data_IF_648048414337
#
_entry.id   IF_648048414337
#
_cell.length_a   1.000
_cell.length_b   1.000
_cell.length_c   1.000
_cell.angle_alpha   90.00
_cell.angle_beta   90.00
_cell.angle_gamma   90.00
#
_symmetry.space_group_name_H-M   'P 1'
#
loop_
_entity.id
_entity.type
_entity.pdbx_description
1 polymer ?
#
# COMPACT_ATOMS: atom_id res chain seq x y z
N UNK A 1 6.88 -64.14 -0.74
CA UNK A 1 6.69 -64.54 -1.51
C UNK A 1 5.68 -64.16 -2.58
N UNK A 2 6.47 -64.03 -3.69
CA UNK A 2 6.21 -64.07 -5.27
C UNK A 2 5.01 -62.62 -4.96
N UNK A 3 5.74 -61.63 -6.25
CA UNK A 3 5.40 -61.38 -7.51
C UNK A 3 3.88 -61.91 -7.79
N UNK A 4 2.94 -60.66 -8.55
CA UNK A 4 2.41 -60.95 -9.97
C UNK A 4 2.02 -59.92 -10.57
N UNK A 5 2.42 -58.91 -11.60
CA UNK A 5 2.14 -58.06 -12.28
C UNK A 5 0.93 -58.99 -13.16
N UNK A 6 -0.32 -58.45 -13.48
CA UNK A 6 -1.03 -57.77 -14.53
C UNK A 6 -1.51 -56.86 -15.07
N UNK A 7 -0.50 -56.28 -16.19
CA UNK A 7 -1.33 -55.32 -17.60
C UNK A 7 -2.30 -56.03 -18.23
N UNK A 8 -3.31 -54.55 -18.19
CA UNK A 8 -3.95 -54.17 -19.59
C UNK A 8 -4.84 -53.06 -19.23
N UNK A 9 -4.62 -52.05 -20.15
CA UNK A 9 -5.52 -51.36 -21.04
C UNK A 9 -5.68 -50.11 -21.46
N UNK A 10 -5.21 -50.47 -22.63
CA UNK A 10 -5.22 -49.77 -24.42
C UNK A 10 -5.17 -48.34 -24.12
N UNK A 11 -4.41 -47.54 -24.54
CA UNK A 11 -4.07 -46.36 -25.08
C UNK A 11 -4.49 -46.50 -26.53
N UNK A 12 -5.28 -45.43 -26.77
CA UNK A 12 -6.28 -45.78 -28.13
C UNK A 12 -5.08 -43.18 -28.22
N UNK A 13 -4.01 -44.44 -29.03
CA UNK A 13 -3.24 -42.83 -29.85
C UNK A 13 -4.53 -42.02 -31.35
N UNK A 14 -5.60 -41.29 -31.30
CA UNK A 14 -5.94 -40.38 -31.97
C UNK A 14 -4.72 -39.93 -33.42
N UNK A 15 -4.95 -40.85 -34.82
CA UNK A 15 -4.39 -40.57 -35.82
C UNK A 15 -4.48 -39.44 -35.97
N UNK A 16 -2.92 -38.05 -36.15
CA UNK A 16 -3.44 -36.82 -36.37
C UNK A 16 -2.85 -36.60 -38.06
N UNK A 17 -3.38 -36.24 -38.80
CA UNK A 17 -2.71 -36.31 -40.44
C UNK A 17 -1.87 -35.34 -40.44
N UNK A 18 -0.80 -35.36 -40.86
CA UNK A 18 0.60 -34.08 -40.93
C UNK A 18 0.31 -33.90 -42.08
N UNK A 19 -0.31 -33.00 -42.97
CA UNK A 19 -0.08 -32.23 -44.04
C UNK A 19 1.65 -31.86 -44.08
N UNK A 20 1.95 -32.60 -45.50
CA UNK A 20 3.51 -32.30 -46.02
C UNK A 20 3.04 -30.40 -46.07
N UNK A 21 3.89 -29.56 -45.39
CA UNK A 21 4.01 -28.38 -46.10
C UNK A 21 5.79 -27.58 -46.61
N UNK A 22 5.27 -27.45 -47.91
CA UNK A 22 7.01 -27.80 -48.72
C UNK A 22 7.70 -26.35 -48.36
N UNK A 23 9.28 -26.34 -48.18
CA UNK A 23 9.79 -25.31 -48.07
C UNK A 23 9.71 -23.95 -48.43
N UNK A 24 9.40 -22.73 -47.16
CA UNK A 24 8.83 -21.61 -47.28
C UNK A 24 10.13 -21.11 -47.78
N UNK A 25 10.36 -20.23 -48.84
CA UNK A 25 11.59 -19.37 -49.20
C UNK A 25 11.24 -18.24 -48.43
N UNK A 26 12.53 -18.20 -47.85
CA UNK A 26 13.18 -16.91 -46.75
C UNK A 26 13.23 -15.65 -47.26
N UNK A 27 12.58 -14.44 -47.49
CA UNK A 27 12.44 -13.04 -48.15
C UNK A 27 12.95 -12.81 -46.84
N UNK A 28 14.25 -11.99 -46.75
CA UNK A 28 14.11 -10.85 -45.52
C UNK A 28 13.70 -9.90 -45.99
N UNK A 29 12.86 -9.57 -44.99
CA UNK A 29 11.86 -8.46 -44.67
C UNK A 29 13.11 -7.12 -44.76
N UNK A 30 12.70 -6.02 -45.89
CA UNK A 30 13.47 -4.55 -45.79
C UNK A 30 13.10 -4.60 -44.73
N UNK A 31 14.90 -3.49 -44.44
CA UNK A 31 14.69 -2.41 -43.35
C UNK A 31 14.01 -1.62 -43.20
N UNK A 32 13.37 -1.37 -42.07
CA UNK A 32 12.86 0.08 -41.66
C UNK A 32 13.18 1.29 -42.43
N UNK A 33 12.58 2.06 -42.64
CA UNK A 33 12.34 3.22 -43.53
C UNK A 33 13.12 4.55 -41.92
N UNK A 34 14.01 5.46 -42.55
CA UNK A 34 14.78 6.61 -41.53
C UNK A 34 13.38 7.21 -41.05
N UNK A 35 12.06 7.24 -41.64
CA UNK A 35 11.22 7.78 -40.79
C UNK A 35 10.64 7.34 -40.17
N UNK A 36 10.76 5.78 -40.05
CA UNK A 36 9.91 5.05 -38.87
C UNK A 36 11.02 5.09 -37.65
N UNK A 37 12.41 5.66 -37.47
CA UNK A 37 12.96 5.83 -36.23
C UNK A 37 12.70 6.60 -35.52
N UNK A 38 12.30 8.25 -36.01
CA UNK A 38 11.77 9.15 -35.81
C UNK A 38 10.70 9.65 -35.01
N UNK A 39 9.91 8.26 -35.04
CA UNK A 39 8.59 8.10 -34.25
C UNK A 39 8.66 7.54 -32.93
N UNK A 40 9.52 6.82 -32.34
CA UNK A 40 9.80 6.42 -31.44
C UNK A 40 10.38 6.94 -29.78
N UNK A 41 10.15 8.25 -29.90
CA UNK A 41 10.72 8.80 -29.18
C UNK A 41 9.69 10.17 -28.35
N UNK A 42 8.28 9.84 -28.53
CA UNK A 42 7.12 10.78 -27.97
C UNK A 42 7.32 9.71 -26.59
N UNK A 43 7.85 10.07 -25.52
CA UNK A 43 7.57 9.41 -23.62
C UNK A 43 5.95 10.34 -23.86
N UNK A 44 5.04 9.57 -23.40
CA UNK A 44 3.93 10.07 -23.31
C UNK A 44 3.88 10.52 -21.73
N UNK A 45 3.68 12.16 -22.04
CA UNK A 45 3.87 12.68 -20.75
C UNK A 45 3.03 11.72 -19.84
N UNK A 46 3.31 11.59 -18.72
CA UNK A 46 3.02 10.82 -17.50
C UNK A 46 2.23 11.35 -16.65
N UNK A 47 0.91 11.80 -16.99
CA UNK A 47 0.45 12.50 -15.87
C UNK A 47 -0.03 11.97 -14.78
N UNK A 48 0.85 12.79 -13.26
CA UNK A 48 0.78 12.28 -12.31
C UNK A 48 -0.65 12.05 -12.09
N UNK A 49 -1.16 10.63 -11.60
CA UNK A 49 -2.55 10.22 -11.27
C UNK A 49 -2.30 10.66 -10.24
N UNK A 50 -4.04 11.84 -10.23
CA UNK A 50 -4.24 12.97 -9.06
C UNK A 50 -4.89 12.24 -7.79
N UNK A 51 -4.35 11.84 -6.52
CA UNK A 51 -5.09 11.46 -5.68
C UNK A 51 -6.54 12.17 -5.58
N UNK A 52 -7.58 11.55 -5.80
CA UNK A 52 -8.76 12.16 -5.51
C UNK A 52 -9.44 12.34 -3.96
N UNK A 53 -9.62 13.30 -3.41
CA UNK A 53 -9.67 13.07 -1.87
C UNK A 53 -11.12 12.84 -1.93
N UNK A 54 -11.98 13.26 -2.51
CA UNK A 54 -13.81 13.21 -2.74
C UNK A 54 -13.80 11.91 -2.84
N UNK A 55 -13.63 10.68 -3.72
CA UNK A 55 -13.09 9.42 -3.47
C UNK A 55 -13.28 8.80 -2.67
N UNK A 56 -11.61 9.50 -1.01
CA UNK A 56 -11.85 8.62 0.06
C UNK A 56 -12.83 8.99 0.70
N UNK A 57 -13.02 10.34 1.00
CA UNK A 57 -14.17 10.32 2.01
C UNK A 57 -15.43 9.62 2.00
N UNK A 58 -15.95 9.30 -0.21
CA UNK A 58 -17.16 9.06 0.00
C UNK A 58 -16.77 7.41 0.24
N UNK A 59 -15.69 6.92 0.19
CA UNK A 59 -15.52 5.76 0.63
C UNK A 59 -15.54 5.17 2.42
N UNK A 60 -15.06 6.41 2.68
CA UNK A 60 -15.38 6.28 4.64
C UNK A 60 -16.80 6.39 4.76
N UNK A 61 -17.12 7.31 4.05
CA UNK A 61 -18.88 7.49 3.85
C UNK A 61 -19.38 6.15 4.03
N UNK A 62 -18.88 5.50 3.29
CA UNK A 62 -20.10 4.15 2.89
C UNK A 62 -19.46 3.00 4.19
N UNK A 63 -18.08 3.20 4.55
CA UNK A 63 -17.84 2.64 6.20
C UNK A 63 -18.45 2.74 6.88
N UNK A 64 -18.80 3.93 7.50
CA UNK A 64 -19.43 4.31 8.82
C UNK A 64 -21.25 4.49 8.22
N UNK A 65 -21.78 3.99 7.61
CA UNK A 65 -23.37 3.49 7.18
C UNK A 65 -23.29 2.84 8.44
N UNK A 66 -22.82 2.12 9.22
CA UNK A 66 -22.94 1.48 10.04
C UNK A 66 -23.38 1.80 11.32
N UNK A 67 -24.35 1.36 12.03
CA UNK A 67 -25.05 1.97 13.43
C UNK A 67 -24.26 2.09 14.35
N UNK A 68 -23.30 1.26 14.76
CA UNK A 68 -21.97 1.59 15.29
C UNK A 68 -20.74 1.98 15.31
N UNK A 69 -20.29 1.89 14.06
CA UNK A 69 -18.84 2.76 13.59
C UNK A 69 -19.75 4.26 13.05
N UNK A 70 -19.22 5.01 14.07
CA UNK A 70 -19.69 6.28 13.81
C UNK A 70 -18.39 7.20 12.94
N UNK A 71 -17.12 7.10 13.16
CA UNK A 71 -15.77 7.69 12.65
C UNK A 71 -15.28 6.99 12.15
N UNK A 72 -14.52 7.92 10.63
CA UNK A 72 -13.03 7.13 10.58
C UNK A 72 -12.60 8.29 9.69
N UNK A 73 -11.34 8.05 9.86
CA UNK A 73 -9.88 8.45 9.97
C UNK A 73 -8.82 8.16 8.56
N UNK A 74 -8.53 8.73 7.73
CA UNK A 74 -7.48 8.94 7.33
C UNK A 74 -6.40 9.19 7.48
N UNK A 75 -4.65 9.18 7.76
CA UNK A 75 -3.80 10.06 8.50
C UNK A 75 -2.39 9.81 7.69
N UNK A 76 -1.39 10.07 7.82
CA UNK A 76 -0.20 10.08 7.42
C UNK A 76 0.42 9.26 8.81
N UNK A 77 1.33 8.78 8.71
CA UNK A 77 2.27 7.85 9.90
C UNK A 77 3.06 8.55 10.99
N UNK A 78 2.99 10.65 10.25
CA UNK A 78 3.74 11.07 11.01
C UNK A 78 2.56 12.22 11.94
N UNK A 79 1.45 11.64 11.82
CA UNK A 79 0.19 11.68 12.76
C UNK A 79 -0.93 13.62 12.09
N UNK A 80 -0.37 13.19 10.62
CA UNK A 80 -1.32 14.24 9.88
C UNK A 80 -2.36 13.95 9.25
N UNK A 81 -3.46 14.56 9.40
CA UNK A 81 -4.72 14.27 9.68
C UNK A 81 -4.96 14.36 7.58
N UNK A 82 -5.49 13.65 6.99
CA UNK A 82 -5.39 13.57 5.67
C UNK A 82 -7.18 13.94 5.56
N UNK A 83 -8.14 13.07 5.93
CA UNK A 83 -9.46 13.33 5.51
C UNK A 83 -9.92 12.51 6.83
N UNK A 84 -11.81 12.65 7.36
CA UNK A 84 -12.31 12.02 7.99
C UNK A 84 -13.53 12.13 7.69
N UNK A 85 -14.49 11.29 7.80
CA UNK A 85 -15.69 11.15 8.13
C UNK A 85 -16.40 11.18 9.45
N UNK A 86 -17.43 11.50 9.63
CA UNK A 86 -18.23 10.92 10.88
C UNK A 86 -19.30 11.53 11.33
N UNK A 87 -20.42 10.69 11.61
CA UNK A 87 -21.53 10.45 11.79
C UNK A 87 -22.57 10.15 13.32
N UNK A 88 -22.50 11.14 14.13
CA UNK A 88 -23.01 12.82 14.16
C UNK A 88 -21.68 13.42 13.56
N UNK A 89 -21.61 14.37 13.06
CA UNK A 89 -20.94 15.54 12.27
C UNK A 89 -19.79 15.60 13.82
N UNK A 90 -18.31 15.17 14.06
CA UNK A 90 -17.63 15.83 14.79
C UNK A 90 -16.51 16.82 14.73
N UNK A 91 -16.61 17.41 15.55
CA UNK A 91 -15.54 19.18 15.81
C UNK A 91 -14.13 18.37 15.18
N UNK A 92 -13.51 19.28 14.76
CA UNK A 92 -12.06 18.87 14.05
C UNK A 92 -10.86 18.86 15.00
N UNK A 93 -11.03 19.08 16.06
CA UNK A 93 -10.28 19.17 17.05
C UNK A 93 -10.57 17.46 17.99
N UNK A 94 -11.54 17.26 18.01
CA UNK A 94 -12.17 15.61 18.73
C UNK A 94 -11.28 14.54 17.31
N UNK A 95 -11.57 14.84 16.43
CA UNK A 95 -10.96 14.07 15.23
C UNK A 95 -8.92 14.08 15.49
N UNK A 96 -8.70 15.25 15.45
CA UNK A 96 -7.24 15.25 15.75
C UNK A 96 -6.70 14.67 17.32
N UNK A 97 -7.41 14.05 18.52
CA UNK A 97 -7.34 13.73 19.42
C UNK A 97 -7.25 11.99 18.79
N UNK A 98 -8.33 11.92 18.48
CA UNK A 98 -8.65 10.58 17.49
C UNK A 98 -7.03 9.73 17.35
N UNK A 99 -6.27 10.97 16.14
CA UNK A 99 -5.00 10.75 15.60
C UNK A 99 -4.08 10.73 16.26
N UNK A 100 -3.92 11.21 17.49
CA UNK A 100 -3.25 11.25 18.49
C UNK A 100 -3.04 10.06 19.00
N UNK A 101 -4.50 9.65 19.58
CA UNK A 101 -4.25 8.27 20.30
C UNK A 101 -3.94 7.32 19.48
N UNK A 102 -4.66 7.62 18.17
CA UNK A 102 -4.28 5.97 17.34
C UNK A 102 -2.61 6.05 16.93
N UNK A 103 -1.85 7.37 16.77
CA UNK A 103 -0.60 7.12 16.63
C UNK A 103 0.53 6.60 17.86
N UNK A 104 -0.11 7.22 19.00
CA UNK A 104 0.72 6.84 19.79
C UNK A 104 0.70 5.17 20.22
N UNK A 105 -0.69 4.43 20.16
CA UNK A 105 -1.20 3.02 20.22
C UNK A 105 -0.35 2.30 19.10
N UNK A 106 -0.55 2.85 17.85
CA UNK A 106 0.02 2.23 16.43
C UNK A 106 1.93 2.13 16.83
N UNK A 107 2.47 3.19 17.47
CA UNK A 107 4.16 2.84 17.12
C UNK A 107 4.27 1.99 18.70
N UNK A 108 3.06 2.12 19.58
CA UNK A 108 3.33 0.50 20.54
C UNK A 108 3.11 -1.05 20.20
N UNK A 109 2.53 -0.49 19.10
CA UNK A 109 1.59 -2.30 18.68
C UNK A 109 1.97 -2.66 17.17
N UNK A 110 2.30 -1.78 16.45
CA UNK A 110 3.00 -1.95 15.23
C UNK A 110 3.39 -2.96 14.75
N UNK A 111 4.15 -3.94 15.24
CA UNK A 111 4.43 -5.27 15.49
C UNK A 111 3.36 -6.35 15.56
N UNK A 112 2.31 -6.13 15.95
CA UNK A 112 0.67 -7.05 15.60
C UNK A 112 0.14 -6.60 14.63
N UNK A 113 0.45 -5.83 13.88
CA UNK A 113 0.21 -5.03 12.08
C UNK A 113 -1.80 -4.51 12.72
N UNK A 114 -1.71 -3.88 14.22
CA UNK A 114 -2.92 -3.19 14.57
C UNK A 114 -2.83 -2.50 15.82
N UNK A 115 -3.67 -1.58 16.12
CA UNK A 115 -3.64 -1.02 17.28
C UNK A 115 -4.74 -1.00 17.73
N UNK A 116 -5.03 -1.13 19.44
CA UNK A 116 -6.95 -0.97 19.64
C UNK A 116 -6.63 0.09 20.73
N UNK A 117 -7.40 0.86 20.91
CA UNK A 117 -7.71 1.57 22.10
C UNK A 117 -9.32 2.32 22.62
N UNK A 118 -9.60 1.93 23.99
CA UNK A 118 -10.85 2.00 24.32
C UNK A 118 -10.55 3.04 25.15
N UNK A 119 -11.38 4.34 24.60
CA UNK A 119 -11.38 5.67 25.24
C UNK A 119 -12.84 6.65 25.15
N UNK A 120 -12.71 7.80 26.29
CA UNK A 120 -13.87 8.53 26.03
C UNK A 120 -14.87 8.97 24.55
N UNK A 121 -14.02 8.87 23.42
CA UNK A 121 -14.62 8.82 22.12
C UNK A 121 -15.18 7.61 21.39
N UNK A 122 -14.67 6.49 22.21
CA UNK A 122 -15.27 5.19 21.69
C UNK A 122 -14.06 3.90 21.66
N UNK A 123 -14.41 3.26 20.97
CA UNK A 123 -13.39 1.97 20.89
C UNK A 123 -12.67 2.58 19.27
N UNK A 124 -11.32 2.59 19.33
CA UNK A 124 -10.76 2.66 17.86
C UNK A 124 -9.62 1.92 17.75
N UNK A 125 -10.13 1.28 16.54
CA UNK A 125 -8.61 0.42 15.56
C UNK A 125 -7.97 1.43 14.92
N UNK A 126 -6.54 1.65 14.94
CA UNK A 126 -5.54 1.79 13.63
C UNK A 126 -4.80 0.48 13.23
N UNK A 127 -5.45 0.72 11.64
CA UNK A 127 -4.51 -0.40 11.13
C UNK A 127 -3.86 0.39 9.89
N UNK A 128 -2.81 -0.42 9.48
CA UNK A 128 -1.75 0.26 8.73
C UNK A 128 -2.00 -0.08 7.03
N UNK A 129 -2.03 1.13 6.28
CA UNK A 129 -2.04 0.96 4.84
C UNK A 129 -0.72 0.49 4.01
N UNK A 130 -0.98 -0.53 4.12
CA UNK A 130 0.29 -1.47 3.12
C UNK A 130 0.88 -0.68 1.21
N UNK A 131 2.14 -1.10 1.45
CA UNK A 131 2.38 -0.56 -0.06
C UNK A 131 2.51 -2.31 -0.33
N UNK A 132 1.36 -2.27 -1.08
CA UNK A 132 1.15 -3.62 -2.30
C UNK A 132 2.24 -3.92 -3.64
N UNK A 133 2.80 -3.01 -3.74
CA UNK A 133 3.58 -2.71 -4.98
C UNK A 133 5.12 -2.73 -4.29
N UNK A 134 5.52 -2.88 -3.32
CA UNK A 134 6.94 -3.06 -2.62
C UNK A 134 7.62 -4.06 -3.16
N UNK A 135 8.89 -3.60 -4.13
CA UNK A 135 9.45 -4.90 -4.37
C UNK A 135 10.13 -5.83 -2.85
N UNK A 136 10.27 -7.15 -2.59
CA UNK A 136 10.84 -7.81 -1.95
C UNK A 136 11.95 -7.51 -2.11
N UNK A 137 13.18 -7.08 -0.68
CA UNK A 137 14.30 -6.83 -0.47
C UNK A 137 14.95 -5.36 -0.86
N UNK A 138 13.81 -4.62 -0.61
CA UNK A 138 14.02 -3.20 -0.17
C UNK A 138 14.74 -2.89 1.12
N UNK A 139 15.88 -2.30 1.20
CA UNK A 139 16.97 -2.11 2.37
C UNK A 139 16.22 -1.01 3.49
N UNK A 140 15.33 -0.51 3.68
CA UNK A 140 14.50 0.17 4.82
C UNK A 140 14.33 -0.46 5.65
N UNK A 141 15.30 -0.39 6.38
CA UNK A 141 14.53 -0.78 8.59
C UNK A 141 13.62 -0.73 8.41
N UNK A 142 12.78 -1.15 9.02
CA UNK A 142 11.34 -0.62 9.39
C UNK A 142 10.58 0.26 8.30
N UNK A 143 9.89 -0.69 7.48
CA UNK A 143 9.30 0.59 6.59
C UNK A 143 7.97 0.99 6.97
N UNK A 144 7.90 2.15 7.36
CA UNK A 144 6.18 3.08 7.42
C UNK A 144 5.60 2.60 6.30
N UNK A 145 4.12 2.55 6.67
CA UNK A 145 2.97 2.04 5.76
C UNK A 145 2.73 3.55 5.02
N UNK A 146 2.27 3.37 3.78
CA UNK A 146 1.72 4.54 3.34
C UNK A 146 1.09 5.52 3.97
N UNK A 147 -0.09 4.54 4.37
CA UNK A 147 -1.17 6.21 5.56
C UNK A 147 -1.36 4.61 6.89
N UNK A 148 -2.22 5.20 7.84
CA UNK A 148 -3.45 4.55 8.86
C UNK A 148 -4.78 5.39 8.71
N UNK A 149 -4.90 3.97 8.63
CA UNK A 149 -6.26 4.29 8.89
C UNK A 149 -7.17 3.99 10.32
N UNK A 150 -7.71 4.89 11.14
CA UNK A 150 -8.56 5.00 12.65
C UNK A 150 -10.28 4.74 12.05
N UNK A 151 -10.53 3.61 12.66
CA UNK A 151 -11.85 3.42 12.55
C UNK A 151 -12.33 3.45 14.17
N UNK A 152 -13.53 4.52 14.60
CA UNK A 152 -13.87 4.53 16.01
C UNK A 152 -15.14 4.09 15.97
N UNK A 153 -15.73 3.07 17.11
CA UNK A 153 -17.43 3.07 17.18
C UNK A 153 -17.53 3.39 18.64
N UNK A 154 -18.89 2.88 18.82
CA UNK A 154 -19.55 2.68 20.12
C UNK A 154 -19.31 1.32 21.03
N UNK A 155 -19.39 1.06 22.07
CA UNK A 155 -19.21 -0.03 22.96
C UNK A 155 -19.92 -1.32 22.34
N UNK A 156 -20.89 -1.06 21.46
CA UNK A 156 -21.54 -2.35 21.03
C UNK A 156 -21.06 -3.38 19.97
N UNK A 157 -20.27 -2.59 19.26
CA UNK A 157 -19.40 -3.50 18.12
C UNK A 157 -18.45 -3.83 18.70
N UNK A 158 -18.35 -5.31 18.44
CA UNK A 158 -16.88 -6.50 19.31
C UNK A 158 -15.87 -5.88 18.25
N UNK A 159 -14.47 -6.20 19.36
CA UNK A 159 -13.49 -5.69 18.83
C UNK A 159 -13.03 -6.49 17.63
N UNK A 160 -12.79 -8.15 17.68
CA UNK A 160 -12.81 -8.57 15.98
C UNK A 160 -13.34 -8.00 14.90
N UNK A 161 -14.39 -7.93 15.14
CA UNK A 161 -15.64 -7.23 13.97
C UNK A 161 -14.55 -5.84 13.53
N UNK A 162 -14.54 -5.25 14.44
CA UNK A 162 -14.01 -3.21 14.50
C UNK A 162 -12.61 -3.72 13.77
N UNK A 163 -11.77 -4.66 13.71
CA UNK A 163 -10.39 -4.88 13.41
C UNK A 163 -10.76 -5.81 11.95
N UNK A 164 -11.90 -6.48 11.51
CA UNK A 164 -11.62 -7.09 10.73
C UNK A 164 -11.69 -6.33 9.50
N UNK A 165 -13.09 -4.82 9.86
CA UNK A 165 -13.45 -3.99 8.86
C UNK A 165 -12.21 -3.27 8.43
N UNK A 166 -11.61 -2.73 9.78
CA UNK A 166 -10.39 -1.99 9.86
C UNK A 166 -9.18 -2.95 8.35
N UNK A 167 -9.23 -3.60 8.22
CA UNK A 167 -8.19 -4.67 7.70
C UNK A 167 -8.91 -4.74 6.10
N UNK A 168 -9.62 -4.61 6.13
CA UNK A 168 -10.45 -5.19 4.70
C UNK A 168 -10.67 -3.38 4.22
N UNK A 169 -10.92 -2.43 4.41
CA UNK A 169 -10.85 -1.04 4.39
C UNK A 169 -9.61 -0.89 4.04
N UNK A 170 -8.41 -1.11 4.77
CA UNK A 170 -6.62 -0.75 4.21
C UNK A 170 -6.19 -1.59 3.38
N UNK A 171 -7.16 -2.95 2.68
CA UNK A 171 -7.00 -3.05 1.86
C UNK A 171 -6.93 -2.67 0.22
N UNK A 172 -8.72 -2.26 0.68
CA UNK A 172 -9.12 -1.76 -0.88
C UNK A 172 -8.71 -0.25 -0.67
N UNK A 173 -7.90 0.36 0.64
CA UNK A 173 -7.28 1.66 -0.18
C UNK A 173 -5.81 1.80 -0.76
N UNK A 174 -5.21 0.47 -0.05
CA UNK A 174 -3.66 0.04 -0.27
C UNK A 174 -3.55 0.04 -1.94
N UNK A 175 -4.63 -0.55 -2.44
CA UNK A 175 -4.49 -0.64 -4.58
C UNK A 175 -4.07 0.68 -4.88
N UNK A 176 -4.90 1.65 -4.33
CA UNK A 176 -5.20 2.96 -4.84
C UNK A 176 -3.94 3.97 -4.50
N UNK A 177 -3.71 3.79 -3.31
CA UNK A 177 -2.34 4.18 -2.54
C UNK A 177 -1.07 4.03 -3.05
N UNK A 178 -0.80 2.67 -3.54
CA UNK A 178 0.40 2.50 -3.76
C UNK A 178 0.80 3.06 -4.63
N UNK A 179 -0.04 3.56 -5.97
CA UNK A 179 0.13 4.07 -7.22
C UNK A 179 1.11 5.43 -6.77
N UNK A 180 0.91 6.12 -5.75
CA UNK A 180 1.37 7.43 -5.20
C UNK A 180 2.35 7.12 -4.15
N UNK A 181 2.82 5.81 -3.67
CA UNK A 181 4.18 5.39 -3.07
C UNK A 181 5.38 6.39 -3.14
N UNK A 182 5.68 6.56 -4.39
CA UNK A 182 7.08 7.80 -4.18
C UNK A 182 6.56 9.20 -3.80
N UNK A 183 5.50 9.67 -3.54
CA UNK A 183 4.88 10.54 -2.79
C UNK A 183 4.70 10.90 -1.48
N UNK A 184 3.66 9.88 -0.96
CA UNK A 184 3.45 9.41 0.14
C UNK A 184 4.83 8.73 1.38
N UNK A 185 5.40 8.24 0.19
CA UNK A 185 6.81 8.15 1.67
C UNK A 185 7.30 9.01 1.77
N UNK A 186 7.67 9.63 3.29
CA UNK A 186 8.28 10.84 3.46
C UNK A 186 9.91 10.31 3.57
N UNK A 187 10.65 10.59 2.43
CA UNK A 187 12.00 10.10 2.92
C UNK A 187 12.61 10.43 3.79
N UNK A 188 13.41 9.76 4.87
CA UNK A 188 14.69 10.30 6.00
C UNK A 188 15.32 11.25 5.06
N UNK A 189 15.71 12.74 5.33
CA UNK A 189 16.47 13.56 4.60
C UNK A 189 17.70 12.64 4.87
N UNK A 190 18.22 12.56 3.89
CA UNK A 190 20.01 12.32 4.08
C UNK A 190 20.57 13.34 4.09
N UNK A 191 21.34 12.54 5.52
CA UNK A 191 22.17 13.27 6.40
C UNK A 191 22.89 14.29 6.12
N UNK A 192 23.05 15.26 6.57
CA UNK A 192 23.97 16.44 6.45
C UNK A 192 25.44 16.08 6.13
N UNK A 193 25.99 16.78 4.94
CA UNK A 193 27.19 16.33 5.15
C UNK A 193 27.65 16.98 6.44
N UNK A 194 28.84 15.96 6.96
CA UNK A 194 29.69 15.53 8.02
C UNK A 194 30.45 16.70 7.60
N UNK A 195 30.36 17.66 8.09
CA UNK A 195 31.32 18.94 8.13
C UNK A 195 33.11 18.55 9.10
N UNK A 196 34.10 17.91 7.95
CA UNK A 196 35.21 17.83 8.71
C UNK A 196 35.46 18.69 9.87
N UNK A 197 35.95 18.40 10.86
CA UNK A 197 36.74 19.06 11.91
C UNK A 197 37.50 20.47 11.48
N UNK A 198 37.03 21.22 12.18
CA UNK A 198 37.89 22.80 11.85
C UNK A 198 38.64 22.19 13.72
N UNK A 199 39.85 22.43 13.28
CA UNK A 199 40.65 22.22 14.93
C UNK A 199 40.62 23.12 15.68
N UNK A 200 40.23 23.34 16.68
CA UNK A 200 40.07 24.53 18.03
C UNK A 200 41.51 24.74 18.20
N UNK A 201 42.64 25.70 18.14
CA UNK A 201 43.73 26.09 18.56
C UNK A 201 43.68 26.22 19.91
N UNK A 202 43.82 25.89 21.17
CA UNK A 202 44.01 25.68 22.56
C UNK A 202 44.71 27.20 22.94
N UNK A 203 44.28 28.14 23.89
CA UNK A 203 44.69 29.24 24.71
C UNK A 203 45.96 29.07 25.05
N UNK A 204 46.83 29.94 24.23
CA UNK A 204 48.15 30.31 25.33
C UNK A 204 48.50 31.14 26.34
N UNK A 205 48.44 30.63 27.60
CA UNK A 205 48.69 31.11 29.05
C UNK A 205 49.84 32.21 29.20
N UNK A 206 49.12 32.98 29.78
CA UNK A 206 49.49 34.40 30.00
C UNK A 206 49.68 35.13 31.17
#
# INVERSE_FOLDING_TARGET
MSMSMKQDRSYSHPIIDVGYVGPRSYQPNPAPSKNELLTSQVTPIRVPSMLVLSNLTNLLSQIISLPALHTAVLFTPAGQLVTFVSEPIRPKDEVRIIVGLSGEVWQETREQGYGMVDSELGRIVVVPVEDVERKPGSTAEDPLPLMLIALNSDESMEWTELQAKGKLVATHLARSLSKYREFLVVRKPSTPPTTSAIASPAPVRS
#
